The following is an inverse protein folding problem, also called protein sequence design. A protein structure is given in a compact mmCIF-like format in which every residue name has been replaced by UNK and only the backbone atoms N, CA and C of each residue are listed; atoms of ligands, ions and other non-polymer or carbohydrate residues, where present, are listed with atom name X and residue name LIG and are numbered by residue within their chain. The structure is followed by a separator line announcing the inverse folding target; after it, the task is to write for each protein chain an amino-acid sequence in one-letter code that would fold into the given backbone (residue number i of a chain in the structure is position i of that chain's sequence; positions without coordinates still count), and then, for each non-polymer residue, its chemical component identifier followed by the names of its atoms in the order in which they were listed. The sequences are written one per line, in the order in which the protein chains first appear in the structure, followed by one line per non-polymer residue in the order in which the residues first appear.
data_IF_384707626601
#
_entry.id   IF_384707626601
#
_cell.length_a   1.000
_cell.length_b   1.000
_cell.length_c   1.000
_cell.angle_alpha   90.00
_cell.angle_beta   90.00
_cell.angle_gamma   90.00
#
_symmetry.space_group_name_H-M   'P 1'
#
loop_
_entity.id
_entity.type
_entity.pdbx_description
1 polymer ?
#
# COMPACT_ATOMS: atom_id res chain seq x y z
N UNK A 1 2.67 3.46 -6.94
CA UNK A 1 3.33 3.53 -8.13
C UNK A 1 3.87 4.67 -8.79
N UNK A 2 4.30 4.98 -9.60
CA UNK A 2 5.47 6.13 -10.33
C UNK A 2 6.08 7.12 -9.31
N UNK A 3 6.84 6.58 -8.60
CA UNK A 3 7.45 7.40 -7.45
C UNK A 3 8.05 6.90 -6.42
N UNK A 4 7.63 5.58 -6.18
CA UNK A 4 8.04 4.54 -5.24
C UNK A 4 9.48 4.36 -5.51
N UNK A 5 10.75 4.59 -5.69
CA UNK A 5 11.80 4.21 -6.23
C UNK A 5 12.64 4.75 -4.83
N UNK A 6 12.62 5.06 -3.51
CA UNK A 6 13.22 5.13 -2.75
C UNK A 6 13.09 4.21 -1.45
N UNK A 7 13.68 3.38 -0.85
CA UNK A 7 13.48 2.55 0.33
C UNK A 7 14.57 2.47 1.65
N UNK A 8 13.82 2.79 2.35
CA UNK A 8 14.26 2.80 4.08
C UNK A 8 15.52 1.79 4.02
N UNK A 9 16.54 1.17 4.73
CA UNK A 9 17.25 0.70 5.12
C UNK A 9 17.71 0.14 6.85
N UNK A 10 17.68 -0.65 7.09
CA UNK A 10 17.74 -0.46 9.11
C UNK A 10 19.45 -0.19 8.85
N UNK A 11 20.27 -0.35 8.41
CA UNK A 11 21.69 -0.14 7.59
C UNK A 11 22.16 0.36 7.17
N UNK A 12 23.28 1.77 7.10
CA UNK A 12 23.99 2.50 5.54
C UNK A 12 24.93 1.34 5.21
N UNK A 13 25.13 0.37 4.99
CA UNK A 13 26.05 -0.33 4.69
C UNK A 13 25.41 -2.05 4.70
N UNK A 14 26.07 -2.62 3.73
CA UNK A 14 25.58 -4.34 3.74
C UNK A 14 27.03 -4.74 3.60
N UNK A 15 27.18 -6.44 3.83
CA UNK A 15 28.21 -7.01 3.59
C UNK A 15 27.67 -8.07 2.28
N UNK A 16 28.85 -8.06 1.44
CA UNK A 16 28.09 -8.74 0.18
C UNK A 16 29.85 -9.79 -0.30
N UNK A 17 29.63 -10.89 -0.17
CA UNK A 17 30.84 -11.98 -0.27
C UNK A 17 32.28 -11.50 0.50
N UNK A 18 31.82 -10.78 2.22
CA UNK A 18 32.95 -10.40 2.60
C UNK A 18 32.98 -9.32 2.67
N UNK A 19 32.75 -8.33 1.61
CA UNK A 19 32.95 -6.79 1.52
C UNK A 19 31.90 -6.19 2.15
N UNK A 20 32.30 -5.08 3.18
CA UNK A 20 31.27 -3.84 3.55
C UNK A 20 31.48 -2.72 2.24
N UNK A 21 29.79 -2.59 1.93
CA UNK A 21 29.41 -1.62 0.87
C UNK A 21 28.05 -1.33 1.29
N UNK A 22 27.90 0.09 0.64
CA UNK A 22 26.59 0.87 0.91
C UNK A 22 25.60 -0.04 0.49
N UNK A 23 24.70 0.38 1.31
CA UNK A 23 23.33 -0.79 0.86
C UNK A 23 22.55 0.09 0.01
N UNK A 24 22.29 -0.73 -1.10
CA UNK A 24 21.29 -0.49 -1.72
C UNK A 24 19.76 0.48 -1.14
N UNK A 25 19.26 1.31 -1.56
CA UNK A 25 18.51 2.68 -1.07
C UNK A 25 17.82 3.19 -2.19
N UNK A 26 17.33 2.08 -3.00
CA UNK A 26 16.42 2.07 -4.54
C UNK A 26 17.17 2.94 -5.46
N UNK A 27 16.51 3.16 -6.31
CA UNK A 27 16.94 3.52 -8.01
C UNK A 27 17.33 5.54 -7.89
N UNK A 28 16.41 5.80 -7.45
CA UNK A 28 16.42 7.60 -7.16
C UNK A 28 17.54 7.79 -6.36
N UNK A 29 18.31 6.98 -5.61
CA UNK A 29 19.67 7.46 -5.11
C UNK A 29 21.18 6.56 -5.64
N UNK A 30 20.82 5.20 -5.62
CA UNK A 30 21.79 4.18 -5.91
C UNK A 30 21.36 3.11 -7.04
N UNK A 31 22.17 2.32 -7.85
CA UNK A 31 22.27 0.93 -8.08
C UNK A 31 22.08 -0.15 -7.57
N UNK A 32 21.92 -0.91 -7.60
CA UNK A 32 21.71 -2.67 -7.39
C UNK A 32 22.68 -2.54 -7.36
N UNK A 33 23.64 -2.79 -8.42
CA UNK A 33 24.86 -3.48 -8.57
C UNK A 33 25.93 -3.01 -7.77
N UNK A 34 26.96 -3.91 -7.51
CA UNK A 34 27.86 -3.27 -6.09
C UNK A 34 28.87 -2.25 -6.74
N UNK A 35 28.84 -1.65 -7.91
CA UNK A 35 29.51 -0.61 -8.60
C UNK A 35 28.90 0.36 -8.90
N UNK A 36 28.16 0.37 -8.51
CA UNK A 36 26.60 1.60 -8.74
C UNK A 36 26.26 2.14 -7.43
N UNK A 37 26.62 1.50 -6.23
CA UNK A 37 26.43 1.88 -5.07
C UNK A 37 26.29 3.24 -4.29
N UNK A 38 27.11 4.03 -4.86
CA UNK A 38 27.72 5.87 -4.81
C UNK A 38 26.02 6.26 -5.03
N UNK A 39 25.98 7.12 -3.83
CA UNK A 39 25.07 8.13 -4.44
C UNK A 39 24.89 8.84 -6.10
N UNK A 40 23.90 9.25 -6.24
CA UNK A 40 24.20 10.22 -7.74
C UNK A 40 22.60 11.01 -7.46
N UNK A 41 22.81 12.44 -7.23
CA UNK A 41 21.63 13.61 -7.46
C UNK A 41 21.10 13.33 -8.93
N UNK A 42 22.22 12.87 -9.83
CA UNK A 42 21.31 13.28 -11.48
C UNK A 42 19.89 11.67 -11.29
N UNK A 43 19.80 10.64 -10.41
CA UNK A 43 19.23 9.66 -10.27
C UNK A 43 17.39 10.23 -10.14
N UNK A 44 17.85 11.66 -8.77
CA UNK A 44 16.46 12.34 -8.63
C UNK A 44 15.84 12.92 -10.27
N UNK A 45 15.85 13.36 -11.24
CA UNK A 45 15.75 13.64 -12.64
C UNK A 45 15.07 12.34 -13.18
N UNK A 46 16.20 11.34 -13.29
CA UNK A 46 15.29 9.86 -13.83
C UNK A 46 13.97 9.64 -13.21
N UNK A 47 14.54 9.45 -11.91
CA UNK A 47 12.96 8.85 -11.27
C UNK A 47 12.19 9.83 -11.31
N UNK A 48 12.09 11.20 -11.65
CA UNK A 48 10.91 12.37 -11.84
C UNK A 48 10.57 11.56 -13.52
N UNK A 49 11.51 11.56 -14.59
CA UNK A 49 10.65 11.31 -15.56
C UNK A 49 10.05 9.58 -16.21
N UNK A 50 11.02 8.76 -15.02
CA UNK A 50 10.37 7.16 -14.84
C UNK A 50 8.86 7.64 -14.53
N UNK A 51 8.92 8.20 -13.27
CA UNK A 51 7.17 8.88 -12.71
C UNK A 51 6.35 9.54 -13.08
N UNK A 52 6.53 10.17 -14.71
CA UNK A 52 5.68 11.05 -15.79
C UNK A 52 5.64 10.29 -16.47
N UNK A 53 6.71 9.03 -16.89
CA UNK A 53 6.52 8.62 -18.35
C UNK A 53 5.21 7.13 -18.06
N UNK A 54 5.57 6.57 -16.38
CA UNK A 54 4.70 5.68 -15.92
C UNK A 54 3.29 6.20 -16.05
N UNK A 55 3.00 7.36 -14.74
CA UNK A 55 1.78 8.14 -15.04
C UNK A 55 1.29 8.27 -16.08
N UNK A 56 1.91 8.90 -16.90
CA UNK A 56 0.81 9.09 -18.46
C UNK A 56 0.58 7.69 -19.12
N UNK A 57 1.68 6.62 -19.31
CA UNK A 57 0.96 5.22 -19.60
C UNK A 57 -0.16 4.51 -18.64
N UNK A 58 -0.35 4.92 -17.69
CA UNK A 58 -1.25 4.19 -16.82
C UNK A 58 -2.70 5.18 -17.02
N UNK A 59 -2.64 6.16 -17.04
CA UNK A 59 -4.00 7.63 -17.42
C UNK A 59 -4.28 6.64 -18.93
N UNK A 60 -3.29 6.63 -19.95
CA UNK A 60 -3.63 6.31 -21.68
C UNK A 60 -4.44 4.58 -21.26
N UNK A 61 -3.58 3.64 -20.87
CA UNK A 61 -4.40 2.47 -20.77
C UNK A 61 -5.75 2.98 -20.19
N UNK A 62 -6.10 3.57 -19.06
CA UNK A 62 -7.32 3.63 -18.39
C UNK A 62 -8.46 3.88 -19.14
N UNK A 63 -7.88 5.53 -19.73
CA UNK A 63 -8.85 5.88 -20.78
C UNK A 63 -9.04 5.05 -22.05
N UNK A 64 -8.20 3.56 -22.70
CA UNK A 64 -8.18 2.81 -23.57
C UNK A 64 -9.30 1.37 -23.17
N UNK A 65 -9.77 1.64 -21.93
CA UNK A 65 -10.81 0.84 -21.37
C UNK A 65 -10.00 -0.63 -21.17
N UNK A 66 -8.85 -0.69 -20.53
CA UNK A 66 -8.14 -1.71 -19.96
C UNK A 66 -8.87 -2.32 -18.99
N UNK A 67 -9.67 -1.01 -17.97
CA UNK A 67 -10.14 -1.07 -16.07
C UNK A 67 -12.08 -1.90 -16.68
N UNK A 68 -12.26 -1.64 -17.71
CA UNK A 68 -13.80 -2.32 -18.16
C UNK A 68 -14.16 -3.04 -17.29
N UNK A 69 -15.04 -3.32 -16.68
CA UNK A 69 -15.56 -4.70 -15.29
C UNK A 69 -16.07 -5.61 -16.66
N UNK A 70 -16.54 -5.17 -17.50
CA UNK A 70 -16.98 -6.14 -19.15
C UNK A 70 -15.48 -7.32 -19.93
N UNK A 71 -14.91 -6.96 -19.57
CA UNK A 71 -13.63 -7.48 -20.44
C UNK A 71 -12.27 -7.15 -19.18
N UNK A 72 -12.30 -8.33 -18.63
CA UNK A 72 -11.15 -8.08 -17.69
C UNK A 72 -9.94 -9.02 -18.24
N UNK A 73 -9.23 -8.94 -17.46
CA UNK A 73 -8.02 -9.74 -18.33
C UNK A 73 -8.13 -11.34 -18.06
N UNK A 74 -8.26 -11.67 -17.17
CA UNK A 74 -8.10 -13.34 -16.58
C UNK A 74 -9.27 -13.56 -15.59
N UNK A 75 -9.97 -14.39 -15.84
CA UNK A 75 -10.98 -15.18 -14.75
C UNK A 75 -10.92 -16.41 -14.33
N UNK A 76 -9.53 -17.13 -15.21
CA UNK A 76 -9.20 -18.44 -14.94
C UNK A 76 -8.92 -18.50 -13.72
N UNK A 77 -9.85 -19.34 -12.88
CA UNK A 77 -9.06 -20.40 -11.68
C UNK A 77 -7.90 -21.50 -11.71
N UNK A 78 -7.82 -21.66 -13.10
CA UNK A 78 -6.62 -22.85 -13.24
C UNK A 78 -5.41 -22.86 -12.76
N UNK A 79 -4.96 -22.01 -11.62
CA UNK A 79 -4.03 -22.47 -10.75
C UNK A 79 -3.88 -22.68 -9.61
N UNK A 80 -5.40 -22.54 -9.47
CA UNK A 80 -6.02 -23.46 -7.75
C UNK A 80 -5.82 -24.65 -7.64
N UNK A 81 -5.00 -25.05 -7.01
CA UNK A 81 -4.67 -26.49 -7.07
C UNK A 81 -6.30 -27.51 -6.10
N UNK A 82 -6.38 -26.41 -4.79
CA UNK A 82 -7.55 -26.61 -3.86
C UNK A 82 -9.03 -26.93 -4.44
N UNK A 83 -9.56 -27.99 -4.95
CA UNK A 83 -10.82 -27.92 -5.60
C UNK A 83 -11.92 -27.05 -4.72
N UNK A 84 -11.91 -27.14 -3.27
CA UNK A 84 -13.09 -26.73 -2.65
C UNK A 84 -13.19 -25.25 -2.60
N UNK A 85 -11.90 -24.71 -2.64
CA UNK A 85 -11.34 -22.99 -2.83
C UNK A 85 -11.79 -22.86 -4.41
N UNK A 86 -11.29 -23.67 -5.40
CA UNK A 86 -11.72 -23.11 -6.48
C UNK A 86 -13.20 -22.95 -6.88
N UNK A 87 -14.04 -23.98 -5.94
CA UNK A 87 -15.54 -24.45 -6.54
C UNK A 87 -16.28 -22.81 -5.83
N UNK A 88 -15.23 -22.29 -4.52
CA UNK A 88 -15.81 -21.05 -4.10
C UNK A 88 -15.24 -19.66 -4.70
N UNK A 89 -14.19 -19.67 -5.16
CA UNK A 89 -13.87 -18.50 -6.53
C UNK A 89 -14.66 -18.90 -7.43
N UNK A 90 -15.06 -19.78 -8.34
CA UNK A 90 -15.96 -19.90 -9.58
C UNK A 90 -17.17 -19.21 -8.80
N UNK A 91 -17.83 -19.82 -7.83
CA UNK A 91 -18.89 -18.72 -6.92
C UNK A 91 -19.26 -17.29 -7.16
N UNK A 92 -17.62 -16.51 -6.67
CA UNK A 92 -17.81 -15.47 -6.32
C UNK A 92 -17.87 -14.27 -8.17
N UNK A 93 -17.15 -15.53 -9.20
CA UNK A 93 -16.58 -15.12 -10.39
C UNK A 93 -18.09 -15.10 -11.16
N UNK A 94 -18.71 -16.27 -10.59
CA UNK A 94 -19.92 -16.02 -11.68
C UNK A 94 -21.24 -15.47 -11.28
N UNK A 95 -20.83 -15.05 -9.62
CA UNK A 95 -21.86 -13.78 -8.79
C UNK A 95 -21.55 -12.20 -9.99
N UNK A 96 -20.06 -12.24 -10.16
CA UNK A 96 -20.03 -10.75 -10.43
C UNK A 96 -20.58 -10.96 -12.04
N UNK A 97 -19.99 -11.99 -12.53
CA UNK A 97 -20.37 -12.29 -14.21
C UNK A 97 -21.67 -12.05 -14.23
N UNK A 98 -22.75 -12.46 -13.50
CA UNK A 98 -24.11 -12.68 -13.85
C UNK A 98 -24.46 -11.16 -13.05
N UNK A 99 -24.13 -10.44 -12.15
CA UNK A 99 -24.66 -9.08 -11.68
C UNK A 99 -24.21 -8.27 -12.98
N UNK A 100 -22.99 -8.06 -13.48
CA UNK A 100 -22.38 -7.67 -15.13
C UNK A 100 -23.45 -7.63 -16.39
N UNK A 101 -23.68 -8.87 -16.12
CA UNK A 101 -24.56 -9.04 -17.12
C UNK A 101 -26.27 -8.47 -17.17
N UNK A 102 -26.65 -8.67 -15.75
CA UNK A 102 -28.02 -8.19 -15.41
C UNK A 102 -28.05 -6.51 -15.31
N UNK A 103 -27.09 -5.54 -15.40
CA UNK A 103 -26.45 -4.28 -15.25
C UNK A 103 -26.83 -4.50 -17.16
N UNK A 104 -26.47 -4.98 -17.59
CA UNK A 104 -25.89 -4.81 -19.43
C UNK A 104 -27.73 -4.90 -19.41
N UNK A 105 -28.37 -6.16 -19.25
CA UNK A 105 -29.69 -6.44 -19.93
C UNK A 105 -31.02 -5.14 -19.58
N UNK A 106 -30.60 -5.06 -18.39
CA UNK A 106 -31.91 -3.59 -17.80
C UNK A 106 -31.37 -2.71 -18.53
N UNK A 107 -30.15 -2.18 -18.99
CA UNK A 107 -30.11 -1.17 -19.78
C UNK A 107 -29.46 -0.30 -18.64
N UNK A 108 -28.73 -0.55 -17.59
CA UNK A 108 -28.00 0.08 -16.35
C UNK A 108 -26.18 0.34 -16.61
N UNK A 109 -25.88 -0.12 -17.71
CA UNK A 109 -24.95 -0.29 -17.99
C UNK A 109 -24.78 1.06 -19.29
N UNK A 110 -25.41 1.94 -19.48
CA UNK A 110 -25.06 2.93 -20.13
C UNK A 110 -23.81 4.36 -19.88
N UNK A 111 -23.77 4.01 -18.07
CA UNK A 111 -23.53 5.34 -17.62
C UNK A 111 -22.58 5.63 -17.15
N UNK A 112 -21.42 5.32 -17.23
CA UNK A 112 -19.73 5.52 -17.42
C UNK A 112 -19.11 4.54 -16.39
N UNK A 113 -19.92 4.50 -15.19
CA UNK A 113 -18.58 3.90 -13.93
C UNK A 113 -18.35 2.38 -14.06
N UNK A 114 -18.73 1.60 -15.00
CA UNK A 114 -18.27 0.37 -15.21
C UNK A 114 -17.04 -0.02 -16.36
N UNK A 115 -16.76 1.32 -17.38
CA UNK A 115 -15.95 1.30 -18.45
C UNK A 115 -14.12 1.70 -17.75
N UNK A 116 -14.80 2.09 -16.46
CA UNK A 116 -13.28 2.72 -15.95
C UNK A 116 -13.24 2.75 -14.87
N UNK A 117 -12.00 3.18 -14.11
CA UNK A 117 -11.51 3.12 -12.87
C UNK A 117 -11.29 4.73 -12.43
N UNK A 118 -11.13 5.09 -11.11
CA UNK A 118 -10.12 6.11 -10.70
C UNK A 118 -9.06 5.41 -10.19
N UNK A 119 -7.78 5.60 -10.98
CA UNK A 119 -6.52 4.85 -10.26
C UNK A 119 -5.68 6.47 -9.74
N UNK A 120 -5.08 6.39 -8.62
CA UNK A 120 -3.99 7.09 -7.71
C UNK A 120 -2.82 6.40 -7.89
N UNK A 121 -2.14 7.43 -7.78
CA UNK A 121 -0.25 7.05 -7.51
C UNK A 121 -0.11 7.24 -5.82
N UNK A 122 0.78 7.18 -5.13
CA UNK A 122 1.40 6.68 -4.45
C UNK A 122 2.88 6.12 -3.90
N UNK A 123 3.31 7.13 -3.22
CA UNK A 123 4.82 6.36 -2.62
C UNK A 123 5.30 7.16 -1.56
N UNK A 124 6.15 6.38 -0.36
CA UNK A 124 6.79 6.88 0.33
C UNK A 124 7.60 8.11 0.44
N UNK A 125 7.11 9.18 1.08
CA UNK A 125 7.76 10.35 0.96
C UNK A 125 9.34 10.96 1.48
N UNK A 126 10.07 9.69 1.14
CA UNK A 126 11.53 9.92 1.53
C UNK A 126 12.36 10.59 1.28
N UNK A 127 12.72 11.02 0.03
CA UNK A 127 13.63 11.85 0.04
C UNK A 127 13.19 13.38 -0.52
N UNK A 128 13.34 13.70 0.92
CA UNK A 128 13.10 15.10 0.68
C UNK A 128 13.30 16.19 -0.07
N UNK A 129 14.52 16.31 -0.74
CA UNK A 129 14.59 16.99 -1.63
C UNK A 129 14.49 16.67 -3.19
N UNK A 130 13.66 15.64 -2.94
CA UNK A 130 12.72 15.15 -4.02
C UNK A 130 11.11 15.73 -3.96
N UNK A 131 10.61 15.57 -2.89
CA UNK A 131 9.67 15.90 -2.49
C UNK A 131 9.38 17.28 -2.31
N UNK A 132 10.60 17.65 -1.94
CA UNK A 132 10.36 19.50 -1.65
C UNK A 132 10.37 20.30 -3.32
N UNK A 133 11.20 19.38 -4.00
CA UNK A 133 11.42 20.03 -5.43
C UNK A 133 9.93 19.89 -5.75
N UNK A 134 9.00 19.01 -5.86
CA UNK A 134 8.17 18.70 -6.41
C UNK A 134 7.02 19.14 -5.88
N UNK A 135 6.61 20.11 -4.41
CA UNK A 135 5.92 21.02 -4.18
C UNK A 135 5.43 22.31 -4.66
N UNK A 136 4.32 22.10 -4.50
CA UNK A 136 3.68 23.39 -5.67
C UNK A 136 2.60 24.06 -4.33
N UNK A 137 2.48 25.68 -4.54
CA UNK A 137 1.70 26.58 -3.98
C UNK A 137 0.17 26.07 -5.10
N UNK A 138 -1.06 25.46 -4.75
CA UNK A 138 -2.23 25.69 -5.67
C UNK A 138 -3.58 25.63 -5.10
N UNK A 139 -4.60 26.63 -6.00
CA UNK A 139 -5.66 26.29 -5.52
C UNK A 139 -6.79 25.51 -4.85
N UNK A 140 -7.11 25.28 -3.88
CA UNK A 140 -7.80 24.17 -3.58
C UNK A 140 -8.57 23.84 -4.07
N UNK A 141 -9.41 22.78 -4.74
CA UNK A 141 -10.42 22.32 -5.54
C UNK A 141 -11.63 22.63 -4.98
N UNK A 142 -12.97 22.34 -5.44
CA UNK A 142 -14.11 23.46 -5.53
C UNK A 142 -14.60 22.34 -4.36
N UNK A 143 -14.44 21.12 -4.20
CA UNK A 143 -15.04 20.32 -3.26
C UNK A 143 -13.85 20.13 -1.79
N UNK A 144 -12.77 20.85 -1.53
CA UNK A 144 -12.38 20.81 -0.83
C UNK A 144 -12.86 21.38 0.49
N UNK A 145 -12.69 20.55 1.73
CA UNK A 145 -13.52 21.15 3.23
C UNK A 145 -12.33 20.64 4.15
N UNK A 146 -12.04 21.73 5.19
CA UNK A 146 -11.33 21.25 5.96
C UNK A 146 -12.19 22.15 7.52
N UNK A 147 -11.97 21.72 8.37
CA UNK A 147 -12.28 22.53 9.55
C UNK A 147 -11.67 23.52 9.94
N UNK A 148 -10.01 23.47 9.23
CA UNK A 148 -9.15 24.56 9.62
C UNK A 148 -9.85 25.89 9.67
N UNK A 149 -9.69 26.81 10.16
CA UNK A 149 -10.41 28.48 9.94
C UNK A 149 -8.99 29.34 9.88
N UNK A 150 -7.99 28.67 10.04
CA UNK A 150 -6.68 29.05 9.82
C UNK A 150 -5.66 29.15 8.77
N UNK A 151 -6.48 27.93 7.58
CA UNK A 151 -5.61 27.71 6.13
C UNK A 151 -5.97 28.67 5.71
N UNK A 152 -4.83 29.53 4.58
CA UNK A 152 -4.93 30.28 3.43
C UNK A 152 -5.94 31.07 3.01
N UNK A 153 -5.95 32.34 4.02
CA UNK A 153 -7.02 33.26 2.95
C UNK A 153 -7.37 33.74 1.60
N UNK A 154 -6.29 33.04 0.59
CA UNK A 154 -6.20 33.08 -0.47
C UNK A 154 -6.83 32.12 -0.90
N UNK A 155 -7.19 30.88 -0.22
CA UNK A 155 -7.79 29.58 -1.50
C UNK A 155 -7.22 28.43 -1.68
N UNK A 156 -5.76 28.72 -1.17
CA UNK A 156 -4.30 28.16 -1.19
C UNK A 156 -3.95 27.02 -0.36
N UNK A 157 -3.23 25.90 -0.93
CA UNK A 157 -2.24 25.18 -0.18
C UNK A 157 -1.29 24.66 -0.76
N UNK A 158 -0.40 24.23 0.42
CA UNK A 158 1.04 23.04 -0.17
C UNK A 158 0.50 21.71 -0.90
N UNK A 159 0.34 21.34 -2.27
CA UNK A 159 0.62 20.23 -2.70
C UNK A 159 2.31 19.74 -2.87
N UNK A 160 2.39 17.96 -2.54
CA UNK A 160 3.14 17.60 -2.89
C UNK A 160 2.39 16.91 -4.40
N UNK A 161 3.07 17.45 -5.32
CA UNK A 161 3.08 16.99 -7.04
C UNK A 161 3.42 15.66 -7.50
N UNK A 162 4.60 15.63 -6.36
CA UNK A 162 4.80 13.70 -6.83
C UNK A 162 3.83 12.86 -6.84
N UNK A 163 3.02 12.44 -6.21
CA UNK A 163 1.98 11.79 -6.47
C UNK A 163 0.35 12.45 -5.39
N UNK A 164 -0.67 11.54 -5.81
CA UNK A 164 -2.07 11.89 -4.56
C UNK A 164 -2.02 11.97 -3.47
N UNK A 165 -1.78 10.92 -3.00
CA UNK A 165 -1.48 9.98 -1.93
C UNK A 165 0.39 9.72 -1.36
N UNK A 166 0.47 10.12 -0.11
CA UNK A 166 2.12 10.14 -0.03
C UNK A 166 2.22 9.56 1.64
N UNK A 167 2.98 8.95 2.45
CA UNK A 167 3.37 8.10 3.26
C UNK A 167 4.18 8.41 3.75
N UNK A 168 4.06 8.53 5.51
CA UNK A 168 4.97 8.39 6.30
C UNK A 168 5.69 7.04 6.85
N UNK A 169 7.07 6.72 6.45
CA UNK A 169 7.34 4.99 6.67
C UNK A 169 7.76 4.94 8.44
N UNK A 170 7.90 3.80 8.61
CA UNK A 170 7.82 3.69 10.17
C UNK A 170 9.54 4.07 10.78
N UNK A 171 10.23 4.16 9.83
CA UNK A 171 11.18 4.30 10.25
C UNK A 171 11.76 5.95 10.42
N UNK A 172 10.83 6.75 9.77
CA UNK A 172 10.79 8.15 9.35
C UNK A 172 9.95 9.52 10.14
N UNK A 173 8.57 8.04 10.87
CA UNK A 173 7.95 9.18 11.86
C UNK A 173 8.13 9.25 13.28
N UNK A 174 9.25 10.10 13.24
CA UNK A 174 9.98 10.71 14.23
C UNK A 174 9.12 12.17 14.51
N UNK A 175 8.71 12.33 15.96
CA UNK A 175 7.59 13.64 16.16
C UNK A 175 8.43 14.81 15.73
N UNK A 176 9.88 14.52 16.36
CA UNK A 176 10.40 16.11 15.29
C UNK A 176 11.20 15.98 14.46
N UNK A 177 10.90 14.55 13.99
CA UNK A 177 11.83 14.42 12.67
C UNK A 177 11.63 15.57 11.61
N UNK A 178 11.88 15.38 10.29
CA UNK A 178 12.22 16.49 8.95
C UNK A 178 11.13 15.50 8.20
N UNK A 179 10.62 14.31 8.13
CA UNK A 179 9.13 13.67 7.46
C UNK A 179 7.74 14.55 8.20
N UNK A 180 8.16 13.91 9.39
CA UNK A 180 6.81 14.71 9.92
C UNK A 180 6.75 16.08 9.87
N UNK A 181 7.55 16.99 10.39
CA UNK A 181 7.65 18.58 9.70
C UNK A 181 7.14 18.89 8.51
N UNK A 182 7.58 18.06 6.90
CA UNK A 182 7.36 18.25 5.94
C UNK A 182 5.89 17.92 5.43
N UNK A 183 5.36 16.93 6.06
CA UNK A 183 3.80 16.39 6.45
C UNK A 183 3.29 17.28 6.98
N UNK A 184 3.20 17.76 7.77
CA UNK A 184 2.15 18.56 8.36
C UNK A 184 1.53 20.36 7.24
N UNK A 185 3.15 20.27 6.55
CA UNK A 185 2.42 21.51 5.86
C UNK A 185 1.64 20.99 4.29
N UNK A 186 1.34 19.68 4.07
CA UNK A 186 0.75 19.65 3.23
C UNK A 186 -0.34 19.51 2.96
N UNK A 187 -1.14 19.56 2.06
CA UNK A 187 -2.84 19.43 1.92
C UNK A 187 -2.94 17.95 1.08
N UNK A 188 -2.23 17.26 0.62
CA UNK A 188 -2.50 16.10 0.26
C UNK A 188 -3.05 15.02 1.16
N UNK A 189 -3.79 14.12 0.97
CA UNK A 189 -4.20 12.62 2.40
C UNK A 189 -2.85 11.75 2.27
N UNK A 190 -2.09 11.97 3.13
CA UNK A 190 -1.13 11.12 3.88
C UNK A 190 -1.36 9.96 4.78
N UNK A 191 -0.59 9.19 4.47
CA UNK A 191 -0.55 7.90 5.10
C UNK A 191 0.24 8.25 6.07
N UNK A 192 0.23 7.30 7.36
CA UNK A 192 1.77 7.10 8.28
C UNK A 192 1.42 5.63 8.92
N UNK A 193 2.64 5.17 8.84
CA UNK A 193 3.60 3.80 8.88
C UNK A 193 2.65 3.32 10.53
N UNK A 194 2.04 2.08 10.57
CA UNK A 194 2.27 2.26 12.64
C UNK A 194 2.32 0.64 12.91
N UNK A 195 3.76 0.65 12.58
CA UNK A 195 4.47 -0.82 13.52
C UNK A 195 4.32 -0.61 14.84
N UNK A 196 4.96 -1.99 15.24
CA UNK A 196 5.32 -2.43 16.51
C UNK A 196 5.73 -1.69 17.17
N UNK A 197 6.27 -0.71 17.36
CA UNK A 197 7.18 0.32 18.38
C UNK A 197 6.53 1.43 18.64
N UNK A 198 5.08 1.77 17.85
CA UNK A 198 4.11 2.69 18.02
C UNK A 198 3.65 2.71 19.43
N UNK A 199 3.63 3.97 20.17
CA UNK A 199 2.82 4.05 21.18
C UNK A 199 1.51 4.45 21.39
N UNK A 200 0.40 4.31 21.97
CA UNK A 200 -0.77 5.40 22.05
C UNK A 200 -0.51 6.66 21.93
N UNK A 201 0.35 7.16 22.96
CA UNK A 201 0.50 8.41 23.51
C UNK A 201 0.89 8.94 22.46
N UNK A 202 2.43 8.15 21.82
CA UNK A 202 3.16 8.94 20.62
C UNK A 202 2.22 8.93 19.08
N UNK A 203 1.12 8.14 19.21
CA UNK A 203 0.45 7.99 18.05
C UNK A 203 -0.49 9.29 17.91
N UNK A 204 -1.10 9.74 19.22
CA UNK A 204 -2.02 10.81 19.10
C UNK A 204 -0.95 12.18 19.38
N UNK A 205 0.16 12.23 19.70
CA UNK A 205 0.58 13.39 19.50
C UNK A 205 1.19 13.55 18.00
N UNK A 206 1.44 12.64 17.22
CA UNK A 206 1.84 12.83 15.60
C UNK A 206 0.28 13.04 15.24
N UNK A 207 -0.72 12.75 15.76
CA UNK A 207 -1.61 12.83 14.59
C UNK A 207 -2.07 14.47 15.07
N UNK A 208 -2.03 14.93 16.49
CA UNK A 208 -2.03 16.64 16.89
C UNK A 208 -1.10 17.61 15.90
N UNK A 209 -0.24 16.52 15.46
CA UNK A 209 0.77 17.58 14.46
C UNK A 209 0.28 17.67 13.33
N UNK A 210 0.13 16.37 12.75
CA UNK A 210 -0.10 16.45 10.88
C UNK A 210 -1.93 16.83 10.82
N UNK A 211 -2.73 16.98 11.59
CA UNK A 211 -4.10 16.30 11.22
C UNK A 211 -4.81 17.53 12.51
N UNK A 212 -4.39 18.76 12.63
CA UNK A 212 -4.25 19.40 14.04
C UNK A 212 -6.10 19.49 14.29
N UNK A 213 -6.92 19.91 12.65
CA UNK A 213 -8.34 20.11 12.31
C UNK A 213 -9.14 19.06 12.42
N UNK A 214 -8.66 18.02 12.55
CA UNK A 214 -9.17 16.32 12.54
C UNK A 214 -9.84 16.55 11.44
N UNK A 215 -9.62 16.85 10.32
CA UNK A 215 -9.99 16.83 9.03
C UNK A 215 -10.28 15.28 8.19
N UNK A 216 -11.40 14.92 8.28
CA UNK A 216 -11.61 13.33 8.02
C UNK A 216 -11.25 13.20 6.60
N UNK A 217 -10.80 11.81 6.73
CA UNK A 217 -10.13 11.36 5.61
C UNK A 217 -8.22 12.00 5.38
N UNK A 218 -7.98 12.82 5.82
CA UNK A 218 -6.78 13.36 6.22
C UNK A 218 -5.34 12.84 6.43
N UNK A 219 -5.72 11.89 7.24
CA UNK A 219 -4.89 10.89 7.94
C UNK A 219 -5.00 9.20 7.43
N UNK A 220 -4.29 8.24 6.50
CA UNK A 220 -4.82 7.23 6.71
C UNK A 220 -3.64 6.47 7.87
N UNK A 221 -3.72 5.73 8.65
CA UNK A 221 -2.93 4.77 9.57
C UNK A 221 -2.55 3.63 9.18
N UNK A 222 -1.72 2.85 8.88
CA UNK A 222 -1.13 2.25 8.09
C UNK A 222 -0.28 1.19 8.78
N UNK A 223 -1.41 0.18 9.86
CA UNK A 223 -0.59 -0.46 10.38
C UNK A 223 0.10 -1.67 9.93
N UNK A 224 1.08 -2.21 10.32
CA UNK A 224 2.02 -3.53 10.18
C UNK A 224 2.42 -3.94 11.24
N UNK A 225 1.43 -5.16 11.99
CA UNK A 225 1.60 -5.85 13.15
C UNK A 225 2.69 -6.67 12.97
N UNK A 226 2.47 -7.55 12.23
CA UNK A 226 2.65 -8.96 12.01
C UNK A 226 1.60 -9.76 12.50
N UNK A 227 1.26 -10.73 12.38
CA UNK A 227 0.54 -12.00 12.65
C UNK A 227 0.67 -12.24 14.02
N UNK A 228 1.48 -12.32 14.80
CA UNK A 228 1.60 -12.56 16.07
C UNK A 228 1.31 -11.13 17.00
N UNK A 229 1.57 -9.94 16.85
CA UNK A 229 1.20 -9.07 17.35
C UNK A 229 -0.18 -8.16 17.29
N UNK A 230 -0.94 -7.98 15.84
CA UNK A 230 -1.57 -7.64 15.58
C UNK A 230 -3.34 -7.64 16.52
N UNK A 231 -3.80 -8.85 17.10
CA UNK A 231 -4.32 -8.96 18.22
C UNK A 231 -4.15 -7.88 19.71
N UNK A 232 -2.73 -8.13 19.60
CA UNK A 232 -2.37 -7.42 21.01
C UNK A 232 -2.26 -6.02 21.02
N UNK A 233 -2.27 -5.85 19.78
CA UNK A 233 -1.47 -4.09 19.39
C UNK A 233 -2.97 -2.81 18.49
N UNK A 234 -3.47 -3.59 17.74
CA UNK A 234 -4.49 -2.80 16.80
C UNK A 234 -5.36 -2.08 17.64
N UNK A 235 -6.01 -3.11 18.57
CA UNK A 235 -7.12 -2.86 19.89
C UNK A 235 -6.77 -1.34 20.61
N UNK A 236 -5.78 -1.19 20.97
CA UNK A 236 -5.20 -0.54 21.93
C UNK A 236 -5.33 1.00 20.93
N UNK A 237 -4.62 1.03 19.66
CA UNK A 237 -4.62 1.86 19.22
C UNK A 237 -6.26 2.35 18.43
N UNK A 238 -6.92 1.64 18.21
CA UNK A 238 -8.28 2.12 17.77
C UNK A 238 -8.94 2.65 19.23
N UNK A 239 -8.67 2.35 20.24
CA UNK A 239 -9.39 3.26 21.34
C UNK A 239 -8.95 4.45 22.09
N UNK A 240 -7.96 4.24 21.81
CA UNK A 240 -6.87 5.96 21.91
C UNK A 240 -7.32 6.66 20.81
N UNK A 241 -6.99 6.11 19.52
CA UNK A 241 -7.67 7.23 18.64
C UNK A 241 -9.00 7.34 18.65
N UNK A 242 -10.20 7.00 19.25
CA UNK A 242 -11.15 7.14 18.80
C UNK A 242 -11.25 8.32 20.61
N UNK A 243 -10.54 7.94 21.46
CA UNK A 243 -10.79 8.98 22.87
C UNK A 243 -10.10 10.62 22.17
N UNK A 244 -9.20 10.42 21.48
CA UNK A 244 -8.70 11.81 21.02
C UNK A 244 -9.60 12.29 20.36
N UNK A 245 -10.77 11.27 19.00
CA UNK A 245 -11.39 12.55 18.60
C UNK A 245 -10.98 12.45 16.83
N UNK A 246 -9.82 12.10 16.74
CA UNK A 246 -9.51 12.33 15.37
C UNK A 246 -10.09 11.01 14.55
N UNK A 247 -10.71 11.35 13.32
CA UNK A 247 -11.24 10.62 12.10
C UNK A 247 -10.19 10.33 11.28
N UNK A 248 -10.15 9.17 11.28
CA UNK A 248 -8.82 8.27 10.37
C UNK A 248 -8.89 7.36 9.72
N UNK A 249 -8.66 6.79 8.55
CA UNK A 249 -8.70 5.94 7.43
C UNK A 249 -8.05 4.84 7.76
N UNK A 250 -8.30 3.62 8.47
CA UNK A 250 -7.71 2.21 8.84
C UNK A 250 -7.06 1.58 7.60
N UNK A 251 -5.95 1.30 7.81
CA UNK A 251 -5.22 0.14 6.40
C UNK A 251 -4.78 -0.81 7.13
N UNK A 252 -4.51 -1.94 6.72
CA UNK A 252 -4.03 -3.17 6.88
C UNK A 252 -2.88 -3.09 6.13
N UNK A 253 -1.43 -2.87 6.52
CA UNK A 253 -0.56 -3.67 5.79
C UNK A 253 0.10 -5.03 5.98
N UNK A 254 -0.31 -6.27 5.89
CA UNK A 254 -0.05 -7.36 6.13
C UNK A 254 1.26 -8.02 5.44
N UNK A 255 2.02 -7.39 4.77
CA UNK A 255 3.16 -7.64 4.54
C UNK A 255 4.79 -7.15 5.33
N UNK A 256 4.82 -5.43 5.45
CA UNK A 256 6.15 -5.83 6.39
C UNK A 256 5.94 -5.96 7.75
N UNK A 257 5.16 -6.54 8.61
CA UNK A 257 4.97 -7.38 9.86
C UNK A 257 5.45 -8.45 9.15
N UNK A 258 5.42 -9.34 8.55
CA UNK A 258 5.98 -10.49 7.99
C UNK A 258 6.45 -11.06 7.46
N UNK A 259 7.65 -10.63 6.94
CA UNK A 259 9.22 -10.80 6.48
C UNK A 259 10.05 -11.39 7.35
N UNK A 260 9.94 -12.87 7.08
CA UNK A 260 11.41 -13.74 7.37
C UNK A 260 12.35 -13.93 6.35
N UNK A 261 13.52 -14.69 6.80
CA UNK A 261 14.95 -15.03 6.08
C UNK A 261 14.54 -16.27 6.09
N UNK A 262 15.02 -17.08 4.83
CA UNK A 262 15.73 -18.17 4.20
C UNK A 262 16.48 -19.01 4.94
N UNK A 263 16.98 -20.00 5.17
CA UNK A 263 18.16 -21.21 5.05
C UNK A 263 19.41 -20.19 4.04
N UNK A 264 18.65 -19.87 2.85
CA UNK A 264 19.07 -19.73 1.62
C UNK A 264 19.64 -17.79 1.25
N UNK A 265 19.17 -17.45 2.70
CA UNK A 265 19.59 -16.08 2.51
C UNK A 265 18.40 -15.19 1.86
N UNK A 266 17.76 -15.64 1.32
CA UNK A 266 16.81 -14.84 0.56
C UNK A 266 15.46 -14.68 1.95
N UNK A 267 15.07 -13.11 1.60
CA UNK A 267 13.90 -12.76 2.34
C UNK A 267 12.97 -13.96 1.42
N UNK A 268 11.76 -13.97 2.77
CA UNK A 268 10.18 -14.23 2.05
C UNK A 268 9.48 -13.88 2.78
N UNK A 269 7.88 -14.02 2.78
CA UNK A 269 6.88 -13.61 3.41
C UNK A 269 5.58 -14.83 3.38
N UNK A 270 4.78 -15.33 4.23
CA UNK A 270 4.19 -16.68 3.75
C UNK A 270 2.81 -15.80 3.85
N UNK A 271 2.28 -16.62 2.55
CA UNK A 271 0.74 -16.15 2.26
C UNK A 271 -0.39 -16.30 3.47
N UNK A 272 0.42 -17.10 4.06
CA UNK A 272 -0.86 -17.73 5.57
C UNK A 272 -0.47 -16.50 6.48
N UNK A 273 0.89 -16.23 6.61
CA UNK A 273 0.92 -15.05 7.89
C UNK A 273 0.19 -13.39 7.26
N UNK A 274 0.60 -13.24 5.74
CA UNK A 274 -0.10 -12.33 5.38
C UNK A 274 -1.87 -12.27 5.72
N UNK A 275 -2.38 -13.05 5.37
CA UNK A 275 -4.01 -13.43 5.97
C UNK A 275 -4.52 -13.51 7.23
N UNK A 276 -3.42 -13.99 8.39
CA UNK A 276 -3.98 -14.07 9.04
C UNK A 276 -3.72 -12.78 9.52
N UNK A 277 -2.55 -11.52 9.99
CA UNK A 277 -2.83 -10.56 9.98
C UNK A 277 -3.98 -9.78 9.44
N UNK A 278 -4.52 -9.90 8.28
CA UNK A 278 -5.79 -9.16 7.45
C UNK A 278 -6.75 -9.30 8.18
N UNK A 279 -6.81 -11.09 8.39
CA UNK A 279 -8.37 -11.48 8.79
C UNK A 279 -8.48 -11.08 10.51
N UNK A 280 -7.27 -10.79 10.91
CA UNK A 280 -7.52 -10.59 12.29
C UNK A 280 -7.66 -9.05 12.81
N UNK A 281 -7.31 -8.42 11.65
CA UNK A 281 -7.15 -6.93 11.76
C UNK A 281 -8.80 -6.59 11.58
N UNK A 282 -9.84 -7.04 10.34
CA UNK A 282 -10.88 -6.92 10.01
C UNK A 282 -12.15 -7.48 11.26
N UNK A 283 -11.42 -8.55 12.35
CA UNK A 283 -12.53 -9.06 13.41
C UNK A 283 -12.29 -7.92 14.31
N UNK A 284 -11.21 -8.05 14.77
CA UNK A 284 -10.51 -6.42 15.95
C UNK A 284 -11.27 -5.17 15.44
N UNK A 285 -11.10 -4.71 14.23
CA UNK A 285 -12.20 -3.68 13.74
C UNK A 285 -13.55 -3.71 13.90
N UNK A 286 -13.70 -5.10 14.08
CA UNK A 286 -15.69 -5.06 14.48
C UNK A 286 -15.49 -5.54 16.08
N UNK A 287 -14.85 -5.67 16.38
CA UNK A 287 -15.39 -6.08 17.85
C UNK A 287 -15.04 -4.30 18.43
N UNK A 288 -13.83 -3.47 18.23
CA UNK A 288 -13.62 -2.35 18.92
C UNK A 288 -14.81 -1.21 18.10
N UNK A 289 -15.89 -1.55 17.29
CA UNK A 289 -17.02 -0.93 17.06
C UNK A 289 -16.10 0.41 15.67
N UNK A 290 -14.85 -0.02 14.84
CA UNK A 290 -14.18 0.08 13.96
C UNK A 290 -14.58 -0.15 13.09
N UNK A 291 -13.79 0.63 11.54
CA UNK A 291 -13.98 0.10 9.81
C UNK A 291 -12.34 0.35 9.42
N UNK A 292 -12.07 -0.85 9.06
CA UNK A 292 -10.87 -1.56 8.60
C UNK A 292 -11.34 -0.70 6.91
N UNK A 293 -10.78 0.71 6.31
CA UNK A 293 -10.93 0.72 5.70
C UNK A 293 -10.24 0.52 4.20
N UNK A 294 -9.22 -0.21 4.30
CA UNK A 294 -8.51 -0.33 2.76
C UNK A 294 -7.02 -1.65 3.32
N UNK A 295 -6.73 -2.23 2.46
CA UNK A 295 -5.16 -3.04 2.75
C UNK A 295 -4.37 -2.42 1.83
N UNK A 296 -2.98 -2.55 2.07
CA UNK A 296 -1.71 -1.80 1.72
C UNK A 296 -0.76 -3.04 1.39
N UNK A 297 -1.24 -2.98 -0.03
CA UNK A 297 -0.22 -4.93 -0.37
C UNK A 297 1.50 -4.23 -1.32
N UNK A 298 2.24 -5.35 -1.25
CA UNK A 298 3.44 -5.42 -2.41
C UNK A 298 2.96 -6.73 -3.25
N UNK A 299 2.45 -6.04 -4.51
CA UNK A 299 2.15 -6.90 -5.12
C UNK A 299 3.09 -6.59 -6.78
N UNK A 300 3.00 -7.85 -7.86
CA UNK A 300 2.89 -7.47 -9.41
C UNK A 300 2.11 -8.44 -10.04
N UNK A 301 1.79 -7.98 -11.04
CA UNK A 301 1.17 -9.14 -12.61
C UNK A 301 2.03 -10.02 -12.83
N UNK A 302 3.07 -10.05 -12.61
CA UNK A 302 4.28 -11.29 -13.09
C UNK A 302 4.46 -12.48 -12.15
N UNK A 303 4.48 -13.82 -12.98
CA UNK A 303 4.07 -14.96 -11.42
C UNK A 303 5.58 -15.35 -11.14
N UNK A 304 6.42 -14.36 -10.51
CA UNK A 304 7.10 -14.63 -9.44
C UNK A 304 7.49 -15.61 -8.07
N UNK A 305 8.02 -16.03 -8.01
CA UNK A 305 8.01 -16.72 -6.91
C UNK A 305 9.26 -16.05 -5.16
N UNK A 306 8.44 -15.20 -4.84
CA UNK A 306 8.84 -14.06 -3.83
C UNK A 306 7.82 -14.33 -2.55
N UNK A 307 7.00 -14.97 -2.45
CA UNK A 307 6.46 -15.10 -1.20
C UNK A 307 5.79 -16.95 -1.34
N UNK A 308 6.12 -17.52 0.21
CA UNK A 308 5.60 -18.78 -0.14
C UNK A 308 4.23 -19.10 0.51
N UNK A 309 4.01 -20.50 -0.27
CA UNK A 309 2.55 -20.15 -0.30
C UNK A 309 1.49 -20.11 -0.88
N UNK A 310 0.13 -19.88 -0.51
CA UNK A 310 -1.17 -19.47 -1.48
C UNK A 310 -1.76 -20.77 -2.37
N UNK A 311 -2.66 -20.71 -3.01
CA UNK A 311 -3.15 -21.85 -3.63
C UNK A 311 -2.43 -22.89 -4.68
N UNK A 312 -0.71 -22.05 -4.99
CA UNK A 312 -0.40 -22.59 -6.02
C UNK A 312 0.71 -23.61 -5.25
N UNK A 313 0.66 -23.49 -3.73
CA UNK A 313 1.29 -24.50 -3.01
C UNK A 313 3.18 -23.98 -2.73
N UNK A 314 3.47 -22.78 -3.03
CA UNK A 314 4.84 -22.42 -2.92
C UNK A 314 5.80 -22.75 -1.82
N UNK A 315 6.90 -23.18 -2.14
CA UNK A 315 7.98 -23.71 -1.12
C UNK A 315 9.12 -23.05 -0.71
N UNK A 316 10.03 -22.89 -0.26
CA UNK A 316 11.12 -22.12 0.27
C UNK A 316 12.13 -22.36 -0.84
N UNK A 317 11.82 -23.56 -1.61
CA UNK A 317 13.12 -24.23 -2.55
C UNK A 317 12.54 -23.42 -3.92
N UNK A 318 11.44 -23.00 -4.34
CA UNK A 318 10.63 -22.57 -5.47
C UNK A 318 11.19 -20.83 -5.65
N UNK A 319 11.07 -20.84 -4.48
CA UNK A 319 11.40 -18.83 -4.71
C UNK A 319 12.39 -18.46 -5.40
N UNK A 320 13.86 -19.86 -5.59
CA UNK A 320 14.96 -19.57 -6.88
C UNK A 320 14.48 -19.73 -8.17
N UNK A 321 13.58 -19.78 -8.38
CA UNK A 321 12.63 -19.88 -9.80
C UNK A 321 12.67 -18.63 -10.64
N UNK A 322 12.07 -17.94 -9.87
CA UNK A 322 11.65 -16.66 -10.48
C UNK A 322 11.62 -15.40 -9.41
N UNK A 323 13.28 -15.49 -8.69
CA UNK A 323 13.04 -14.18 -7.71
C UNK A 323 13.42 -12.69 -8.24
N UNK A 324 12.58 -11.68 -8.73
CA UNK A 324 13.25 -11.11 -9.34
C UNK A 324 13.45 -9.72 -8.62
N UNK A 325 12.42 -8.82 -7.21
CA UNK A 325 12.89 -8.28 -6.20
C UNK A 325 13.92 -7.95 -6.02
N UNK A 326 14.81 -6.65 -5.87
CA UNK A 326 15.71 -6.81 -5.07
C UNK A 326 15.33 -5.84 -3.67
N UNK A 327 14.33 -5.79 -3.09
CA UNK A 327 13.60 -5.15 -2.24
C UNK A 327 12.95 -6.48 -1.20
N UNK A 328 11.66 -6.19 -1.10
CA UNK A 328 10.88 -6.82 -0.46
C UNK A 328 10.27 -8.13 -0.99
N UNK A 329 9.72 -9.26 -0.45
CA UNK A 329 9.02 -10.23 -1.54
C UNK A 329 7.96 -9.55 -1.79
N UNK A 330 6.50 -9.63 -3.03
CA UNK A 330 5.79 -9.79 -3.35
C UNK A 330 4.77 -10.72 -3.62
N UNK A 331 3.52 -10.39 -2.90
CA UNK A 331 2.30 -11.17 -4.07
C UNK A 331 3.02 -11.33 -5.36
N UNK A 332 3.12 -12.66 -6.00
CA UNK A 332 2.39 -12.82 -7.53
C UNK A 332 0.82 -12.51 -7.97
N UNK A 333 0.82 -12.47 -9.46
CA UNK A 333 -0.50 -12.51 -9.80
C UNK A 333 -1.71 -13.19 -8.72
N UNK A 334 -1.52 -14.58 -8.79
CA UNK A 334 -2.08 -15.61 -8.36
C UNK A 334 -2.50 -15.08 -6.41
N UNK A 335 -1.23 -14.96 -6.02
CA UNK A 335 -1.61 -14.96 -4.76
C UNK A 335 -2.34 -13.66 -3.99
N UNK A 336 -2.15 -12.88 -4.92
CA UNK A 336 -2.97 -11.57 -5.21
C UNK A 336 -4.21 -11.22 -4.96
N UNK A 337 -4.95 -12.44 -6.44
CA UNK A 337 -6.23 -12.30 -6.52
C UNK A 337 -7.03 -13.19 -5.26
N UNK A 338 -6.43 -14.00 -5.43
CA UNK A 338 -6.76 -14.87 -3.98
C UNK A 338 -7.05 -14.25 -2.77
N UNK A 339 -6.12 -13.57 -2.41
CA UNK A 339 -5.92 -12.34 -1.04
C UNK A 339 -7.46 -11.66 -1.11
N UNK A 340 -7.78 -11.07 -2.64
CA UNK A 340 -8.92 -10.55 -2.67
C UNK A 340 -10.25 -10.88 -2.72
N UNK A 341 -10.38 -12.34 -2.78
CA UNK A 341 -11.48 -13.51 -2.65
C UNK A 341 -11.77 -13.44 -1.36
N UNK A 342 -10.32 -13.53 -0.44
CA UNK A 342 -10.74 -14.31 0.93
C UNK A 342 -11.12 -12.73 1.69
N UNK A 343 -10.78 -12.04 1.13
CA UNK A 343 -11.61 -10.78 1.82
C UNK A 343 -12.54 -10.36 1.51
N UNK A 344 -13.02 -10.12 0.12
CA UNK A 344 -14.45 -10.44 -0.07
C UNK A 344 -15.23 -11.44 0.30
N UNK A 345 -15.11 -12.50 0.78
CA UNK A 345 -15.73 -13.90 1.37
C UNK A 345 -15.77 -13.17 2.59
N UNK A 346 -15.16 -12.71 3.83
CA UNK A 346 -15.21 -12.04 4.87
C UNK A 346 -16.44 -11.12 5.20
N UNK A 347 -16.67 -10.25 4.06
CA UNK A 347 -17.80 -9.25 4.35
C UNK A 347 -19.02 -10.15 3.81
N UNK A 348 -19.36 -11.21 2.82
CA UNK A 348 -20.41 -12.09 2.67
C UNK A 348 -20.72 -12.56 3.85
N UNK A 349 -19.78 -12.83 4.93
CA UNK A 349 -19.87 -13.33 6.25
C UNK A 349 -19.92 -14.88 6.26
N UNK A 350 -19.68 -15.26 4.55
CA UNK A 350 -19.17 -16.84 4.60
C UNK A 350 -17.34 -17.10 5.05
N UNK A 351 -17.60 -17.85 6.55
CA UNK A 351 -16.20 -17.83 7.20
C UNK A 351 -16.05 -19.21 6.46
N UNK A 352 -14.29 -18.65 5.73
CA UNK A 352 -13.28 -18.63 5.20
C UNK A 352 -12.24 -19.32 6.10
N UNK A 353 -12.32 -20.40 6.80
CA UNK A 353 -11.73 -21.63 7.49
C UNK A 353 -11.08 -22.45 6.82
#
# INVERSE_FOLDING_TARGET
MAGQYAKPRSSPTEMLNGKEIPSFRGDILNGYEPADRRVDPNRLVDAYFHSAATNNYVRAQLSSGVADLHNPLDWGLGHVQDSGLQAKYQSIVTSITDALRFMSTVGADTGGPLHTVDLFTSHEGLVLEYEQALTRHLRHPTNYTSASTTKGLDGKGWYNTSAHFLWIGDRTRQINGGHVEYFRGLENPIGIKVGPSMKNDELIELLDIVNPSKDIGKVTLITRYGEDKVESMLGPHIEAVKASGHVVVWQCDPMHGNTKGTAGGLKTRSFTSIYKELSSALQIHKSHSSFLGGVHLELTGDAVTECIGGSEGLVEEDLSLNYTTYCDPRLNEKQALELAFLVAGHYRGEEVA
#
